data_IF_754531889130
#
_entry.id   IF_754531889130
#
_cell.length_a   1.000
_cell.length_b   1.000
_cell.length_c   1.000
_cell.angle_alpha   90.00
_cell.angle_beta   90.00
_cell.angle_gamma   90.00
#
_symmetry.space_group_name_H-M   'P 1'
#
loop_
_entity.id
_entity.type
_entity.pdbx_description
1 polymer ?
#
# COMPACT_ATOMS: atom_id res chain seq x y z
N UNK A 1 -3.63 -1.52 18.53
CA UNK A 1 -2.24 -1.81 18.47
C UNK A 1 -1.35 -2.15 20.01
N UNK A 2 -0.59 -3.93 19.03
CA UNK A 2 -0.28 -4.14 20.51
C UNK A 2 1.35 -3.77 20.96
N UNK A 3 1.26 -2.96 22.01
CA UNK A 3 2.31 -2.75 22.64
C UNK A 3 3.26 -4.03 22.57
N UNK A 4 4.39 -3.61 22.97
CA UNK A 4 5.52 -4.53 23.43
C UNK A 4 5.45 -4.71 24.87
N UNK A 5 5.68 -5.46 25.83
CA UNK A 5 5.90 -5.51 27.21
C UNK A 5 7.32 -5.65 27.51
N UNK A 6 8.13 -6.24 26.59
CA UNK A 6 9.35 -6.69 26.41
C UNK A 6 9.68 -6.05 25.51
N UNK A 7 11.72 -5.57 25.71
CA UNK A 7 12.54 -4.82 24.80
C UNK A 7 13.06 -6.55 23.39
N UNK A 8 12.42 -6.25 22.87
CA UNK A 8 13.02 -7.08 21.62
C UNK A 8 14.78 -6.79 21.57
N UNK A 9 15.96 -6.21 21.96
CA UNK A 9 17.19 -5.88 22.13
C UNK A 9 17.56 -7.36 23.22
N UNK A 10 17.13 -6.78 24.32
CA UNK A 10 18.35 -7.61 25.75
C UNK A 10 16.78 -8.28 26.50
N UNK A 11 15.68 -8.34 26.00
CA UNK A 11 14.49 -8.91 26.70
C UNK A 11 13.70 -8.90 28.26
N UNK A 12 14.34 -7.37 28.59
CA UNK A 12 13.66 -7.15 29.95
C UNK A 12 12.53 -6.27 29.92
N UNK A 13 11.55 -6.17 30.35
CA UNK A 13 10.66 -5.52 30.79
C UNK A 13 10.81 -3.74 30.04
N UNK A 14 9.92 -3.70 29.34
CA UNK A 14 9.74 -2.18 28.93
C UNK A 14 8.48 -1.42 30.36
N UNK A 15 9.31 0.13 30.80
CA UNK A 15 8.80 1.00 31.02
C UNK A 15 8.07 1.93 30.57
N UNK A 16 6.87 2.69 30.57
CA UNK A 16 6.33 3.67 29.73
C UNK A 16 7.19 4.97 30.32
N UNK A 17 7.87 5.96 29.64
CA UNK A 17 8.16 7.13 29.50
C UNK A 17 7.68 8.03 28.41
N UNK A 18 7.05 9.32 29.36
CA UNK A 18 7.05 10.71 28.14
C UNK A 18 8.51 11.07 27.55
N UNK A 19 8.43 10.72 25.87
CA UNK A 19 9.70 10.71 25.20
C UNK A 19 9.35 11.89 24.04
N UNK A 20 10.15 13.24 23.97
CA UNK A 20 9.75 13.84 22.58
C UNK A 20 8.18 14.51 22.64
N UNK A 21 8.08 14.87 23.73
CA UNK A 21 6.51 14.87 24.53
C UNK A 21 5.26 13.59 23.91
N UNK A 22 5.44 12.61 23.69
CA UNK A 22 5.00 11.77 23.59
C UNK A 22 5.02 10.33 24.29
N UNK A 23 3.96 9.60 24.66
CA UNK A 23 4.03 8.56 25.80
C UNK A 23 4.79 7.13 25.11
N UNK A 24 5.89 6.48 25.28
CA UNK A 24 6.92 5.59 24.17
C UNK A 24 7.18 4.25 25.40
N UNK A 25 6.77 3.04 24.99
CA UNK A 25 7.23 2.33 25.39
C UNK A 25 8.88 2.23 25.46
N UNK A 26 9.61 2.57 26.87
CA UNK A 26 11.05 2.45 27.15
C UNK A 26 12.06 1.26 27.99
N UNK A 27 13.02 0.56 27.22
CA UNK A 27 14.15 0.24 27.95
C UNK A 27 14.80 0.53 28.98
N UNK A 28 14.55 0.72 30.38
CA UNK A 28 16.12 1.19 31.40
C UNK A 28 17.09 0.64 31.29
N UNK A 29 16.62 -0.69 30.47
CA UNK A 29 17.95 -1.50 30.86
C UNK A 29 19.37 -1.42 29.54
N UNK A 30 18.78 -0.83 28.75
CA UNK A 30 19.64 -0.37 27.05
C UNK A 30 19.35 0.33 26.27
N UNK A 31 17.91 1.22 27.41
CA UNK A 31 18.00 2.44 26.32
C UNK A 31 17.04 2.68 25.07
N UNK A 32 16.73 1.46 24.84
CA UNK A 32 16.06 1.57 23.75
C UNK A 32 14.26 1.73 23.79
N UNK A 33 14.27 2.80 22.91
CA UNK A 33 12.83 3.16 22.52
C UNK A 33 12.23 2.60 21.97
N UNK A 34 10.87 2.27 21.94
CA UNK A 34 9.40 1.64 20.68
C UNK A 34 8.92 2.99 20.36
N UNK A 35 9.47 3.36 19.11
CA UNK A 35 8.73 4.00 18.06
C UNK A 35 7.48 3.34 17.53
N UNK A 36 6.30 4.32 17.44
CA UNK A 36 5.03 3.63 16.54
C UNK A 36 5.10 4.20 15.51
N UNK A 37 5.58 3.67 14.04
CA UNK A 37 6.28 4.25 12.92
C UNK A 37 4.55 3.95 12.02
N UNK A 38 4.17 4.59 10.78
CA UNK A 38 3.10 3.90 9.96
C UNK A 38 3.91 2.99 9.43
N UNK A 39 3.51 1.54 8.81
CA UNK A 39 4.42 0.24 7.85
C UNK A 39 3.79 0.99 6.29
N UNK A 40 5.15 1.32 5.69
CA UNK A 40 5.09 1.62 4.03
C UNK A 40 4.42 0.81 3.38
N UNK A 41 3.60 1.26 2.54
CA UNK A 41 2.96 1.20 1.02
C UNK A 41 2.57 1.39 -0.17
N UNK A 42 3.18 0.39 -1.37
CA UNK A 42 3.23 1.42 -2.32
C UNK A 42 1.69 0.87 -3.07
N UNK A 43 0.95 1.52 -3.75
CA UNK A 43 -0.28 0.91 -4.44
C UNK A 43 0.22 1.50 -6.09
N UNK A 44 -0.35 0.88 -7.05
CA UNK A 44 -0.19 0.94 -8.38
C UNK A 44 -1.44 1.23 -9.14
N UNK A 45 -1.80 2.59 -9.70
CA UNK A 45 -2.73 3.34 -10.73
C UNK A 45 -2.09 2.63 -11.86
N UNK A 46 -2.78 1.47 -12.07
CA UNK A 46 -1.75 1.06 -13.76
C UNK A 46 -2.87 1.02 -14.84
N UNK A 47 -2.29 1.82 -16.03
CA UNK A 47 -3.06 1.90 -17.36
C UNK A 47 -2.55 1.31 -18.06
N UNK A 48 -3.15 0.45 -19.36
CA UNK A 48 -2.52 0.07 -20.38
C UNK A 48 -2.74 1.21 -21.38
N UNK A 49 -2.25 0.56 -22.84
CA UNK A 49 -1.97 1.83 -23.81
C UNK A 49 -3.72 2.07 -24.13
N UNK A 50 -4.85 1.83 -23.68
CA UNK A 50 -6.10 2.20 -24.12
C UNK A 50 -6.70 2.66 -23.21
N UNK A 51 -5.82 3.44 -22.25
CA UNK A 51 -6.20 4.50 -20.33
C UNK A 51 -7.40 3.69 -19.89
N UNK A 52 -7.31 2.66 -20.10
CA UNK A 52 -8.41 2.06 -19.41
C UNK A 52 -7.53 1.45 -17.82
N UNK A 53 -8.00 1.39 -16.57
CA UNK A 53 -7.69 1.40 -15.60
C UNK A 53 -7.31 -0.41 -14.89
N UNK A 54 -6.52 -0.98 -14.56
CA UNK A 54 -6.38 -2.21 -13.94
C UNK A 54 -7.19 -1.75 -12.51
N UNK A 55 -8.00 -3.02 -12.22
CA UNK A 55 -8.18 -3.23 -11.05
C UNK A 55 -8.32 -4.60 -10.91
N UNK A 56 -8.17 -5.31 -9.63
CA UNK A 56 -7.73 -6.20 -8.78
C UNK A 56 -9.10 -6.97 -7.76
N UNK A 57 -9.31 -7.89 -8.14
CA UNK A 57 -10.55 -8.65 -6.93
C UNK A 57 -9.64 -9.79 -5.98
N UNK A 58 -9.84 -8.81 -4.39
CA UNK A 58 -8.72 -9.87 -3.25
C UNK A 58 -9.48 -10.92 -2.76
N UNK A 59 -8.46 -11.99 -3.01
CA UNK A 59 -8.94 -13.57 -2.57
C UNK A 59 -8.56 -13.65 -0.82
N UNK A 60 -8.35 -12.63 -0.15
CA UNK A 60 -7.71 -12.76 1.18
C UNK A 60 -7.85 -11.36 1.92
N UNK A 61 -7.93 -11.44 3.37
CA UNK A 61 -8.38 -10.52 4.17
C UNK A 61 -7.16 -9.49 4.36
N UNK A 62 -7.10 -8.11 4.83
CA UNK A 62 -8.48 -7.59 5.03
C UNK A 62 -8.59 -7.20 3.50
N UNK A 63 -10.08 -7.16 3.28
CA UNK A 63 -10.84 -7.13 2.61
C UNK A 63 -11.03 -8.11 1.13
N UNK A 64 -10.99 -9.26 1.52
CA UNK A 64 -11.53 -10.15 1.27
C UNK A 64 -12.68 -10.11 0.01
N UNK A 65 -12.93 -10.19 -1.49
CA UNK A 65 -13.92 -10.08 -2.31
C UNK A 65 -13.98 -8.17 -2.67
N UNK A 66 -13.10 -8.03 -2.08
CA UNK A 66 -13.08 -6.33 -2.45
C UNK A 66 -12.38 -6.51 -3.56
N UNK A 67 -12.94 -5.35 -4.91
CA UNK A 67 -12.20 -4.54 -5.75
C UNK A 67 -11.31 -3.55 -5.23
N UNK A 68 -9.60 -3.30 -5.70
CA UNK A 68 -9.16 -2.57 -5.42
C UNK A 68 -7.75 -2.30 -6.70
N UNK A 69 -6.93 -1.45 -6.34
CA UNK A 69 -5.77 -1.32 -7.12
C UNK A 69 -4.55 -2.28 -6.72
N UNK A 70 -3.67 -2.77 -7.81
CA UNK A 70 -2.94 -3.58 -6.93
C UNK A 70 -1.99 -2.76 -6.11
N UNK A 71 -0.99 -3.24 -4.76
CA UNK A 71 0.14 -2.80 -4.00
C UNK A 71 -0.08 -3.54 -3.17
N UNK A 72 0.89 -3.04 -2.29
CA UNK A 72 1.44 -4.36 -0.77
C UNK A 72 2.46 -3.32 -0.03
N UNK A 73 3.23 -4.13 0.98
CA UNK A 73 4.26 -3.24 1.67
C UNK A 73 5.26 -3.27 1.07
N UNK A 74 6.05 -2.47 1.59
CA UNK A 74 7.74 -2.43 1.34
C UNK A 74 8.37 -2.94 1.94
N UNK A 75 9.51 -3.57 1.39
CA UNK A 75 10.00 -4.55 1.79
C UNK A 75 11.20 -3.87 2.36
N UNK A 76 12.09 -4.07 3.00
CA UNK A 76 13.20 -3.49 4.30
C UNK A 76 14.33 -3.25 3.04
N UNK A 77 14.68 -1.27 2.95
CA UNK A 77 15.76 -1.80 2.29
C UNK A 77 15.50 -1.33 0.20
N UNK A 78 13.74 -1.75 0.13
CA UNK A 78 13.30 -1.20 -1.24
C UNK A 78 12.98 0.49 -1.59
N UNK A 79 12.83 0.87 -2.76
CA UNK A 79 12.25 2.19 -2.36
C UNK A 79 11.39 1.93 -3.23
N UNK A 80 10.64 2.85 -2.78
CA UNK A 80 8.28 2.76 -2.92
C UNK A 80 8.40 2.77 -4.64
N UNK A 81 9.01 3.33 -5.38
CA UNK A 81 8.97 2.78 -6.90
C UNK A 81 9.13 1.33 -7.51
N UNK A 82 9.97 0.61 -6.60
CA UNK A 82 10.71 -0.68 -6.77
C UNK A 82 9.58 -1.73 -6.61
N UNK A 83 9.03 -1.45 -4.87
CA UNK A 83 8.30 -2.26 -4.23
C UNK A 83 6.46 -2.06 -5.00
N UNK A 84 6.55 -0.96 -6.08
CA UNK A 84 4.52 -0.65 -6.48
C UNK A 84 5.43 -1.40 -7.64
N UNK A 85 6.30 -1.69 -8.42
CA UNK A 85 6.18 -2.43 -9.53
C UNK A 85 6.58 -3.83 -9.70
N UNK A 86 7.17 -4.27 -7.70
CA UNK A 86 7.28 -5.67 -7.27
C UNK A 86 6.11 -5.92 -7.08
N UNK A 87 5.50 -5.52 -6.78
CA UNK A 87 3.75 -5.84 -6.59
C UNK A 87 2.91 -5.98 -7.25
N UNK A 88 3.10 -5.34 -8.65
CA UNK A 88 2.59 -4.94 -9.70
C UNK A 88 3.08 -6.34 -10.21
N UNK A 89 4.10 -6.53 -10.14
CA UNK A 89 4.14 -8.24 -11.24
C UNK A 89 3.93 -9.19 -10.38
N UNK A 90 3.62 -9.23 -8.96
CA UNK A 90 3.69 -10.23 -8.22
C UNK A 90 2.30 -11.22 -8.80
N UNK A 91 1.20 -9.35 -8.55
CA UNK A 91 -0.40 -10.23 -8.33
C UNK A 91 -0.66 -10.10 -9.36
N UNK A 92 -0.07 -9.85 -10.59
CA UNK A 92 -0.52 -10.13 -12.12
C UNK A 92 -0.13 -9.81 -13.30
N UNK A 93 1.23 -10.22 -12.97
CA UNK A 93 2.81 -10.34 -13.76
C UNK A 93 2.65 -9.67 -15.15
N UNK A 94 1.79 -8.56 -14.98
CA UNK A 94 2.44 -7.25 -15.52
C UNK A 94 4.07 -6.47 -15.55
N UNK A 95 4.43 -6.44 -16.52
CA UNK A 95 6.26 -5.13 -16.68
C UNK A 95 5.42 -3.92 -16.87
N UNK A 96 5.52 -3.03 -15.69
CA UNK A 96 4.88 -1.80 -15.82
C UNK A 96 6.36 -0.67 -15.43
N UNK A 97 5.85 0.76 -16.13
CA UNK A 97 7.12 1.70 -15.67
C UNK A 97 6.36 2.57 -14.78
N UNK A 98 6.94 3.55 -14.76
CA UNK A 98 6.71 4.56 -13.37
C UNK A 98 6.56 5.41 -14.27
N UNK A 99 5.19 6.46 -14.21
CA UNK A 99 5.07 7.61 -15.28
C UNK A 99 5.40 8.47 -14.20
N UNK A 100 4.47 8.66 -13.02
CA UNK A 100 4.19 9.80 -11.99
C UNK A 100 4.44 9.62 -10.28
N UNK A 101 4.18 10.15 -9.10
CA UNK A 101 3.77 10.23 -7.89
C UNK A 101 2.24 10.52 -8.11
N UNK A 102 1.20 10.04 -7.87
CA UNK A 102 -0.07 10.73 -7.44
C UNK A 102 -0.77 11.38 -6.00
N UNK A 103 0.02 10.63 -5.40
CA UNK A 103 0.18 11.39 -4.01
C UNK A 103 0.59 10.34 -3.03
N UNK A 104 0.83 10.96 -1.71
CA UNK A 104 1.16 10.24 -0.50
C UNK A 104 0.08 10.31 0.33
N UNK A 105 -0.90 9.28 1.33
CA UNK A 105 -1.52 9.35 1.76
C UNK A 105 -1.08 8.41 3.47
N UNK A 106 -1.71 9.01 4.29
CA UNK A 106 -2.28 8.22 5.75
C UNK A 106 -3.44 7.62 5.64
N UNK A 107 -3.34 6.02 6.03
CA UNK A 107 -4.37 5.23 6.72
C UNK A 107 -4.68 4.71 7.72
N UNK A 108 -5.47 4.71 8.62
CA UNK A 108 -5.77 3.79 10.00
C UNK A 108 -6.53 2.35 9.47
N UNK A 109 -5.74 1.38 9.56
CA UNK A 109 -6.24 0.07 9.03
C UNK A 109 -6.57 -0.65 10.73
N UNK A 110 -7.70 -0.90 11.21
CA UNK A 110 -7.79 -2.25 12.54
C UNK A 110 -6.90 -3.46 12.47
N UNK A 111 -6.34 -4.04 11.67
CA UNK A 111 -5.20 -4.87 11.63
C UNK A 111 -3.86 -4.33 11.79
N UNK A 112 -3.91 -3.08 10.95
CA UNK A 112 -2.20 -3.18 10.43
C UNK A 112 -1.98 -2.11 11.59
N UNK A 113 -2.65 -0.77 12.11
CA UNK A 113 -2.69 0.29 12.44
C UNK A 113 -2.43 1.36 11.09
N UNK A 114 -1.89 1.83 11.55
CA UNK A 114 -0.94 3.38 10.71
C UNK A 114 0.03 2.94 9.16
N UNK A 115 -0.92 3.41 8.43
CA UNK A 115 0.00 2.90 7.20
C UNK A 115 0.00 4.43 6.56
N UNK A 116 1.05 4.59 5.56
CA UNK A 116 1.76 5.53 4.97
C UNK A 116 1.97 4.99 3.31
N UNK A 117 0.49 5.07 2.60
CA UNK A 117 0.79 4.91 1.32
C UNK A 117 1.21 5.29 0.37
N UNK A 118 1.73 5.05 -0.41
CA UNK A 118 2.72 5.79 -1.62
C UNK A 118 2.29 5.23 -3.06
N UNK A 119 1.14 6.22 -3.74
CA UNK A 119 0.14 5.80 -4.73
C UNK A 119 1.18 6.44 -6.37
N UNK A 120 1.08 5.50 -7.07
CA UNK A 120 2.10 5.63 -8.62
C UNK A 120 1.65 5.74 -9.69
N UNK A 121 1.47 6.33 -10.24
CA UNK A 121 0.93 6.22 -11.83
C UNK A 121 1.40 4.75 -12.50
N UNK A 122 1.77 4.00 -12.92
CA UNK A 122 2.18 2.85 -13.79
C UNK A 122 1.21 2.89 -14.97
N UNK A 123 2.49 2.43 -16.05
CA UNK A 123 2.01 2.55 -17.80
C UNK A 123 2.39 0.92 -17.89
N UNK A 124 1.62 0.11 -18.49
CA UNK A 124 1.94 -1.03 -19.69
C UNK A 124 1.89 -0.84 -20.67
N UNK A 125 2.78 -2.05 -21.29
CA UNK A 125 2.82 -1.86 -22.90
C UNK A 125 1.65 -3.04 -22.99
N UNK A 126 2.10 -4.17 -22.75
CA UNK A 126 1.03 -5.58 -22.52
C UNK A 126 -0.33 -5.83 -21.21
N UNK A 127 -1.40 -6.33 -22.03
CA UNK A 127 -2.06 -6.20 -21.13
C UNK A 127 -2.80 -7.68 -20.45
N UNK A 128 -2.09 -8.40 -20.96
CA UNK A 128 -2.12 -10.11 -21.00
C UNK A 128 -1.76 -10.39 -19.30
N UNK A 129 -2.66 -10.46 -18.34
CA UNK A 129 -2.72 -10.31 -16.84
C UNK A 129 -2.88 -12.37 -16.79
N UNK A 130 -2.05 -12.59 -15.85
CA UNK A 130 -2.17 -13.93 -15.09
C UNK A 130 -1.66 -13.67 -13.59
N UNK A 131 -2.77 -13.93 -12.94
CA UNK A 131 -3.11 -13.50 -11.09
C UNK A 131 -2.80 -14.81 -10.54
N UNK A 132 -1.97 -14.60 -9.54
CA UNK A 132 -1.57 -15.37 -8.43
C UNK A 132 -2.52 -15.50 -7.81
N UNK A 133 -2.32 -16.60 -6.37
CA UNK A 133 -3.44 -17.02 -5.58
C UNK A 133 -4.16 -16.28 -4.59
N UNK A 134 -3.20 -14.81 -4.31
CA UNK A 134 -4.02 -13.91 -3.52
C UNK A 134 -5.10 -12.94 -4.40
N UNK A 135 -5.52 -13.22 -5.26
CA UNK A 135 -6.60 -12.61 -6.20
C UNK A 135 -7.39 -13.51 -6.95
N UNK A 136 -8.62 -13.18 -6.88
CA UNK A 136 -9.93 -13.80 -7.55
C UNK A 136 -10.17 -13.55 -8.80
N UNK A 137 -9.78 -12.37 -8.85
CA UNK A 137 -9.81 -11.67 -10.68
C UNK A 137 -8.94 -10.76 -10.83
N UNK A 138 -8.16 -10.24 -12.09
CA UNK A 138 -7.78 -8.74 -12.17
C UNK A 138 -8.66 -8.36 -13.59
N UNK A 139 -8.59 -6.93 -14.43
CA UNK A 139 -8.95 -6.86 -15.63
C UNK A 139 -8.76 -5.72 -15.38
N UNK A 140 -8.48 -4.75 -17.01
CA UNK A 140 -8.94 -3.62 -17.21
C UNK A 140 -10.11 -2.99 -17.58
N UNK A 141 -10.50 -1.77 -17.36
CA UNK A 141 -11.68 -1.48 -17.47
C UNK A 141 -11.86 0.05 -17.78
N UNK A 142 -12.37 0.69 -18.91
CA UNK A 142 -13.13 1.59 -19.01
C UNK A 142 -13.15 2.89 -17.85
N UNK A 143 -12.78 3.91 -17.22
CA UNK A 143 -12.80 4.74 -16.35
C UNK A 143 -14.58 4.61 -15.94
N UNK A 144 -15.47 4.59 -16.77
CA UNK A 144 -16.70 4.66 -16.31
C UNK A 144 -17.36 3.24 -16.28
N UNK A 145 -16.45 1.87 -16.06
CA UNK A 145 -17.06 0.90 -16.36
C UNK A 145 -15.74 -0.17 -14.71
N UNK A 146 -15.59 1.01 -14.37
CA UNK A 146 -14.53 0.15 -13.16
C UNK A 146 -15.81 -0.42 -11.98
N UNK A 147 -15.57 -1.59 -12.24
CA UNK A 147 -16.03 -2.58 -10.64
C UNK A 147 -16.14 -1.54 -9.36
N UNK A 148 -17.05 -1.37 -8.72
CA UNK A 148 -17.56 -0.92 -7.16
C UNK A 148 -16.48 -0.89 -6.50
N UNK A 149 -15.22 -0.27 -6.71
CA UNK A 149 -14.01 -0.14 -5.76
C UNK A 149 -14.37 1.02 -4.39
N UNK A 150 -14.58 -0.12 -3.29
CA UNK A 150 -15.37 0.31 -1.76
C UNK A 150 -14.19 1.08 -1.13
N UNK A 151 -12.71 0.07 -1.23
CA UNK A 151 -11.91 1.08 -0.43
C UNK A 151 -11.55 2.27 -0.07
N UNK A 152 -12.07 2.87 0.75
CA UNK A 152 -11.87 4.63 0.46
C UNK A 152 -10.80 5.10 0.00
N UNK A 153 -9.36 4.64 0.23
CA UNK A 153 -8.60 5.01 0.12
C UNK A 153 -8.26 5.14 -1.58
N UNK A 154 -8.40 3.93 -2.27
CA UNK A 154 -8.24 2.91 -3.75
C UNK A 154 -8.78 4.20 -4.21
N UNK A 155 -10.37 4.32 -3.69
CA UNK A 155 -11.01 5.09 -4.74
C UNK A 155 -10.58 6.71 -4.61
N UNK A 156 -9.73 7.35 -3.64
CA UNK A 156 -9.27 8.41 -3.38
C UNK A 156 -8.24 8.53 -4.30
N UNK A 157 -7.66 7.24 -4.24
CA UNK A 157 -6.71 7.52 -5.07
C UNK A 157 -6.43 7.49 -6.78
N UNK A 158 -7.82 6.62 -7.11
CA UNK A 158 -8.38 7.28 -8.33
C UNK A 158 -9.16 8.24 -9.02
N UNK A 159 -9.54 9.11 -8.30
CA UNK A 159 -10.06 10.45 -8.07
C UNK A 159 -8.71 11.07 -8.21
N UNK A 160 -7.85 11.13 -7.80
CA UNK A 160 -6.84 12.35 -7.15
C UNK A 160 -5.99 11.90 -9.20
N UNK A 161 -6.16 10.77 -9.29
CA UNK A 161 -5.23 10.36 -10.83
C UNK A 161 -5.75 10.84 -11.68
N UNK A 162 -7.61 11.07 -11.75
CA UNK A 162 -8.37 11.81 -12.59
C UNK A 162 -8.21 12.86 -12.59
N UNK A 163 -8.03 14.02 -11.77
CA UNK A 163 -8.17 15.33 -11.51
C UNK A 163 -6.79 15.46 -11.99
N UNK A 164 -5.41 15.13 -12.21
CA UNK A 164 -4.27 15.41 -12.46
C UNK A 164 -3.74 14.99 -13.91
N UNK A 165 -4.87 14.28 -14.53
CA UNK A 165 -5.05 13.94 -15.97
C UNK A 165 -5.66 15.49 -17.06
N UNK A 166 -6.31 15.87 -15.98
CA UNK A 166 -7.20 17.15 -16.83
C UNK A 166 -6.64 18.66 -16.70
N UNK A 167 -5.55 18.64 -15.86
CA UNK A 167 -4.37 20.08 -15.91
C UNK A 167 -3.18 19.89 -16.76
N UNK A 168 -3.41 18.83 -17.53
CA UNK A 168 -1.56 18.61 -18.27
C UNK A 168 -2.43 18.19 -19.89
#
# INVERSE_FOLDING_TARGET
MKQYLFCPICGKRLDKALIDGRDRMFCPSCSWVHYINPLPVAVAYTVNTKNELLVIRRAHEPALNEWALPGGFLEAGEEPHEGCLRELMEETSLEGKIDRLIGIYHREVELYGSLLVVAYRVVVADDAITINHELFEAGFYAHHLIPDVRIPLHRQIITDAALQNTVG
#
